data_IF_697505134825
#
_entry.id   IF_697505134825
#
_cell.length_a   1.000
_cell.length_b   1.000
_cell.length_c   1.000
_cell.angle_alpha   90.00
_cell.angle_beta   90.00
_cell.angle_gamma   90.00
#
_symmetry.space_group_name_H-M   'P 1'
#
loop_
_entity.id
_entity.type
_entity.pdbx_description
1 polymer ?
#
# COMPACT_ATOMS: atom_id res chain seq x y z
N UNK A 1 6.90 14.27 -17.97
CA UNK A 1 6.46 15.18 -16.73
C UNK A 1 5.30 15.01 -16.39
N UNK A 2 4.47 13.80 -15.70
CA UNK A 2 3.06 13.41 -15.40
C UNK A 2 2.78 14.61 -14.44
N UNK A 3 2.30 16.01 -15.04
CA UNK A 3 1.59 16.75 -13.61
C UNK A 3 0.98 15.75 -12.20
N UNK A 4 1.46 15.87 -11.42
CA UNK A 4 0.90 14.93 -10.07
C UNK A 4 -1.08 15.30 -10.15
N UNK A 5 -1.86 14.33 -10.43
CA UNK A 5 -3.29 14.10 -9.93
C UNK A 5 -3.85 14.72 -8.85
N UNK A 6 -3.79 15.45 -8.53
CA UNK A 6 -4.05 16.36 -7.05
C UNK A 6 -6.01 16.30 -7.55
N UNK A 7 -7.13 16.01 -6.77
CA UNK A 7 -8.25 15.95 -6.61
C UNK A 7 -8.87 16.41 -5.67
N UNK A 8 -8.23 17.02 -4.64
CA UNK A 8 -8.70 17.78 -3.80
C UNK A 8 -9.62 19.04 -3.87
N UNK A 9 -8.90 20.22 -5.08
CA UNK A 9 -9.30 20.72 -5.37
C UNK A 9 -11.39 20.66 -5.94
N UNK A 10 -11.45 19.46 -6.11
CA UNK A 10 -12.57 18.74 -7.17
C UNK A 10 -13.93 18.07 -6.21
N UNK A 11 -13.21 17.71 -5.06
CA UNK A 11 -13.54 17.20 -3.80
C UNK A 11 -13.78 18.36 -3.47
N UNK A 12 -13.31 19.24 -2.80
CA UNK A 12 -13.98 20.57 -2.34
C UNK A 12 -15.12 20.82 -2.80
N UNK A 13 -14.75 21.27 -3.52
CA UNK A 13 -16.23 21.82 -4.64
C UNK A 13 -17.31 20.72 -4.52
N UNK A 14 -17.03 19.79 -4.88
CA UNK A 14 -18.06 18.70 -4.76
C UNK A 14 -19.07 18.40 -3.48
N UNK A 15 -18.48 18.64 -2.29
CA UNK A 15 -18.36 18.57 -1.08
C UNK A 15 -19.23 19.79 -0.76
N UNK A 16 -19.04 21.03 -1.33
CA UNK A 16 -19.40 22.17 -0.96
C UNK A 16 -20.88 22.03 -1.58
N UNK A 17 -20.76 21.96 -2.67
CA UNK A 17 -22.19 21.93 -4.10
C UNK A 17 -23.26 20.83 -3.53
N UNK A 18 -22.71 19.87 -3.36
CA UNK A 18 -23.23 18.46 -2.97
C UNK A 18 -24.20 18.14 -2.10
N UNK A 19 -23.17 18.71 -0.73
CA UNK A 19 -23.61 17.98 0.53
C UNK A 19 -24.16 19.41 1.29
N UNK A 20 -23.32 20.86 0.95
CA UNK A 20 -23.47 21.94 1.83
C UNK A 20 -24.48 22.65 1.07
N UNK A 21 -25.05 22.28 -0.16
CA UNK A 21 -25.98 22.80 -1.20
C UNK A 21 -25.69 23.80 -1.75
N UNK A 22 -24.74 24.55 -1.63
CA UNK A 22 -24.20 25.86 -2.70
C UNK A 22 -24.60 25.80 -3.67
N UNK A 23 -24.49 27.10 -4.83
CA UNK A 23 -24.77 26.65 -5.90
C UNK A 23 -24.00 26.78 -6.69
N UNK A 24 -23.55 25.90 -7.59
CA UNK A 24 -21.96 26.14 -8.47
C UNK A 24 -22.56 27.33 -9.25
N UNK A 25 -20.93 27.39 -9.02
CA UNK A 25 -20.58 28.87 -10.08
C UNK A 25 -19.77 28.38 -11.37
N UNK A 26 -20.45 28.68 -12.44
CA UNK A 26 -19.53 28.54 -13.78
C UNK A 26 -18.97 29.40 -14.37
N UNK A 27 -17.97 29.80 -13.12
CA UNK A 27 -16.47 30.86 -13.55
C UNK A 27 -15.58 29.87 -14.53
N UNK A 28 -15.02 30.72 -15.23
CA UNK A 28 -14.19 30.01 -16.18
C UNK A 28 -12.93 28.98 -15.42
N UNK A 29 -12.76 29.80 -13.74
CA UNK A 29 -11.91 28.59 -13.14
C UNK A 29 -12.39 27.05 -12.61
N UNK A 30 -13.55 27.57 -12.15
CA UNK A 30 -14.27 25.88 -12.37
C UNK A 30 -15.16 25.28 -13.21
N UNK A 31 -14.64 26.17 -14.55
CA UNK A 31 -14.98 25.29 -15.88
C UNK A 31 -13.94 24.66 -15.96
N UNK A 32 -12.66 25.22 -16.10
CA UNK A 32 -11.45 24.36 -16.29
C UNK A 32 -10.97 23.39 -15.20
N UNK A 33 -11.70 23.68 -14.20
CA UNK A 33 -11.23 22.62 -12.71
C UNK A 33 -12.34 21.25 -13.25
N UNK A 34 -13.15 21.65 -13.93
CA UNK A 34 -14.25 20.33 -14.48
C UNK A 34 -13.68 19.74 -15.53
N UNK A 35 -13.61 20.23 -16.83
CA UNK A 35 -12.79 19.78 -17.66
C UNK A 35 -11.67 19.16 -17.49
N UNK A 36 -10.88 19.86 -16.13
CA UNK A 36 -9.58 18.92 -16.19
C UNK A 36 -9.95 17.75 -15.77
N UNK A 37 -10.16 17.76 -14.65
CA UNK A 37 -10.99 16.60 -13.90
C UNK A 37 -11.59 15.88 -14.85
N UNK A 38 -12.90 15.90 -15.45
CA UNK A 38 -13.40 15.10 -16.38
C UNK A 38 -12.78 13.98 -16.89
N UNK A 39 -11.31 14.68 -17.97
CA UNK A 39 -10.55 14.19 -18.43
C UNK A 39 -9.79 13.07 -17.25
N UNK A 40 -9.31 13.56 -15.97
CA UNK A 40 -8.59 12.31 -15.57
C UNK A 40 -9.63 11.07 -15.01
N UNK A 41 -11.18 11.78 -14.40
CA UNK A 41 -11.84 10.49 -14.86
C UNK A 41 -12.06 9.63 -15.86
N UNK A 42 -11.53 10.05 -17.31
CA UNK A 42 -12.12 9.33 -18.56
C UNK A 42 -13.39 9.57 -19.39
N UNK A 43 -13.70 11.11 -18.66
CA UNK A 43 -15.02 11.69 -19.39
C UNK A 43 -14.73 12.31 -20.78
N UNK A 44 -15.06 12.02 -21.70
CA UNK A 44 -14.48 13.00 -22.66
C UNK A 44 -14.51 14.58 -22.67
N UNK A 45 -13.36 15.21 -23.51
CA UNK A 45 -13.72 16.47 -23.45
C UNK A 45 -14.67 17.27 -24.20
N UNK A 46 -15.67 16.52 -25.18
CA UNK A 46 -16.75 16.69 -25.72
C UNK A 46 -18.08 16.51 -24.51
N UNK A 47 -18.35 15.41 -23.72
CA UNK A 47 -19.10 15.65 -23.09
C UNK A 47 -19.21 16.47 -21.87
N UNK A 48 -17.91 16.67 -21.19
CA UNK A 48 -17.52 17.82 -20.31
C UNK A 48 -17.94 19.24 -21.02
N UNK A 49 -17.52 19.53 -22.12
CA UNK A 49 -18.26 20.86 -22.63
C UNK A 49 -19.39 20.85 -22.96
N UNK A 50 -20.27 19.63 -23.39
CA UNK A 50 -21.44 19.85 -23.36
C UNK A 50 -22.44 20.12 -22.21
N UNK A 51 -21.76 18.87 -21.25
CA UNK A 51 -22.50 19.18 -19.53
C UNK A 51 -22.24 20.66 -19.23
N UNK A 52 -21.00 21.28 -19.24
CA UNK A 52 -21.22 23.00 -18.98
C UNK A 52 -21.85 23.65 -19.54
N UNK A 53 -22.81 23.59 -20.73
CA UNK A 53 -23.71 24.59 -21.36
C UNK A 53 -24.59 24.63 -20.18
N UNK A 54 -24.88 24.50 -19.57
CA UNK A 54 -26.27 24.42 -17.86
C UNK A 54 -25.42 24.18 -17.03
N UNK A 55 -26.13 25.01 -15.72
CA UNK A 55 -26.31 24.51 -14.39
C UNK A 55 -26.54 23.03 -13.67
N UNK A 56 -27.79 22.80 -14.54
CA UNK A 56 -28.28 21.37 -14.11
C UNK A 56 -27.27 20.22 -14.19
N UNK A 57 -26.71 20.80 -15.92
CA UNK A 57 -25.82 19.22 -16.16
C UNK A 57 -24.45 19.53 -15.85
N UNK A 58 -23.36 20.90 -15.88
CA UNK A 58 -22.68 20.99 -14.88
C UNK A 58 -22.39 20.00 -13.88
N UNK A 59 -23.42 20.07 -12.55
CA UNK A 59 -23.80 19.57 -11.25
C UNK A 59 -23.67 18.03 -11.70
N UNK A 60 -24.75 17.74 -12.64
CA UNK A 60 -24.83 16.23 -12.95
C UNK A 60 -23.21 15.90 -13.45
N UNK A 61 -21.90 16.26 -13.86
CA UNK A 61 -20.91 16.10 -14.52
C UNK A 61 -20.07 16.01 -13.19
N UNK A 62 -20.20 17.56 -11.79
CA UNK A 62 -19.72 17.29 -10.78
C UNK A 62 -19.66 16.22 -10.18
N UNK A 63 -20.86 15.24 -9.94
CA UNK A 63 -21.69 14.34 -9.21
C UNK A 63 -20.97 12.91 -10.14
N UNK A 64 -21.04 12.78 -11.32
CA UNK A 64 -20.62 11.60 -12.03
C UNK A 64 -18.74 12.05 -11.96
N UNK A 65 -18.19 12.83 -12.02
CA UNK A 65 -16.69 12.95 -11.84
C UNK A 65 -16.34 12.62 -10.21
N UNK A 66 -17.29 12.81 -8.91
CA UNK A 66 -16.90 12.38 -7.87
C UNK A 66 -17.01 11.21 -7.80
N UNK A 67 -18.34 10.20 -7.90
CA UNK A 67 -18.86 9.44 -8.47
C UNK A 67 -17.60 8.15 -8.73
N UNK A 68 -16.89 8.30 -10.12
CA UNK A 68 -15.47 7.58 -10.43
C UNK A 68 -14.27 7.84 -9.45
N UNK A 69 -13.83 9.08 -9.01
CA UNK A 69 -12.89 8.65 -8.09
C UNK A 69 -13.37 8.57 -6.81
N UNK A 70 -14.17 8.48 -6.15
CA UNK A 70 -14.59 7.63 -5.17
C UNK A 70 -15.00 6.16 -5.12
N UNK A 71 -15.57 6.10 -6.26
CA UNK A 71 -16.08 3.75 -6.36
C UNK A 71 -14.51 3.90 -6.83
N UNK A 72 -13.82 4.44 -7.63
CA UNK A 72 -12.36 3.93 -8.15
C UNK A 72 -11.44 3.58 -6.64
N UNK A 73 -11.28 4.40 -6.28
CA UNK A 73 -10.58 4.27 -4.83
C UNK A 73 -11.34 3.18 -4.14
N UNK A 74 -12.29 2.79 -3.77
CA UNK A 74 -13.03 2.14 -3.14
C UNK A 74 -12.83 0.33 -3.64
N UNK A 75 -12.96 0.48 -5.29
CA UNK A 75 -13.25 -0.67 -5.63
C UNK A 75 -11.57 -1.44 -5.55
N UNK A 76 -10.58 -0.23 -6.06
CA UNK A 76 -9.03 -0.65 -5.94
C UNK A 76 -8.56 -1.19 -4.56
N UNK A 77 -9.14 -0.50 -3.65
CA UNK A 77 -8.17 -1.06 -2.32
C UNK A 77 -8.82 -2.04 -1.63
N UNK A 78 -9.85 -2.25 -1.72
CA UNK A 78 -10.79 -3.41 -1.65
C UNK A 78 -10.08 -4.60 -1.93
N UNK A 79 -9.91 -4.60 -3.82
CA UNK A 79 -9.36 -5.26 -4.66
C UNK A 79 -7.76 -5.74 -4.03
N UNK A 80 -6.96 -4.78 -3.77
CA UNK A 80 -5.30 -4.62 -3.37
C UNK A 80 -5.57 -5.13 -2.24
N UNK A 81 -6.17 -5.04 -1.15
CA UNK A 81 -5.52 -5.61 0.34
C UNK A 81 -6.31 -7.15 0.21
N UNK A 82 -7.44 -7.52 -0.69
CA UNK A 82 -7.59 -8.93 -0.67
C UNK A 82 -6.76 -9.76 -1.18
N UNK A 83 -5.79 -8.70 -2.19
CA UNK A 83 -5.18 -9.63 -3.18
C UNK A 83 -3.45 -10.02 -2.18
N UNK A 84 -2.85 -8.85 -1.28
CA UNK A 84 -2.20 -9.00 -0.58
C UNK A 84 -2.11 -10.52 0.41
N UNK A 85 -3.60 -10.05 1.02
CA UNK A 85 -4.16 -11.59 1.80
C UNK A 85 -3.46 -12.79 1.07
N UNK A 86 -3.96 -12.51 -0.29
CA UNK A 86 -4.28 -14.13 -0.93
C UNK A 86 -2.63 -14.22 -1.20
N UNK A 87 -1.75 -13.01 -1.72
CA UNK A 87 -0.31 -13.27 -1.97
C UNK A 87 0.79 -13.70 -0.53
N UNK A 88 0.25 -13.21 0.53
CA UNK A 88 0.87 -13.75 2.19
C UNK A 88 0.35 -15.34 2.37
N UNK A 89 -1.48 -15.55 2.10
CA UNK A 89 -1.13 -17.49 2.31
C UNK A 89 -0.75 -17.95 0.97
N UNK A 90 0.23 -17.21 -0.24
CA UNK A 90 1.16 -17.68 -1.14
C UNK A 90 -0.17 -18.74 -2.63
N UNK A 91 -1.29 -17.44 -2.50
CA UNK A 91 -2.14 -17.82 -3.84
C UNK A 91 -2.32 -16.47 -4.93
N UNK A 92 -0.94 -16.60 -5.72
CA UNK A 92 -0.47 -15.78 -6.43
C UNK A 92 -1.59 -15.67 -7.53
N UNK A 93 -1.75 -16.70 -8.19
CA UNK A 93 -3.13 -16.73 -8.83
C UNK A 93 -4.55 -16.08 -8.64
N UNK A 94 -5.06 -16.32 -7.45
CA UNK A 94 -5.84 -15.32 -6.72
C UNK A 94 -5.53 -14.14 -6.77
N UNK A 95 -4.46 -13.82 -6.09
CA UNK A 95 -3.68 -12.41 -6.13
C UNK A 95 -4.28 -11.76 -7.60
N UNK A 96 -3.26 -12.22 -8.72
CA UNK A 96 -3.56 -11.66 -10.29
C UNK A 96 -4.98 -11.72 -10.79
N UNK A 97 -5.81 -12.67 -10.47
CA UNK A 97 -7.61 -12.82 -10.60
C UNK A 97 -7.84 -10.89 -10.67
N UNK A 98 -7.55 -10.89 -9.06
CA UNK A 98 -7.99 -9.81 -8.65
C UNK A 98 -7.99 -8.46 -9.33
N UNK A 99 -6.41 -8.40 -10.11
CA UNK A 99 -6.27 -7.07 -10.48
C UNK A 99 -6.41 -7.52 -11.63
N UNK A 100 -6.77 -8.74 -12.52
CA UNK A 100 -7.62 -8.19 -13.79
C UNK A 100 -9.09 -7.79 -13.55
N UNK A 101 -9.83 -8.63 -12.63
CA UNK A 101 -11.21 -8.08 -12.24
C UNK A 101 -11.53 -6.82 -12.30
N UNK A 102 -10.39 -5.93 -11.59
CA UNK A 102 -10.55 -4.37 -11.18
C UNK A 102 -10.37 -4.03 -13.26
N UNK A 103 -9.27 -4.09 -13.32
CA UNK A 103 -9.39 -3.97 -14.82
C UNK A 103 -9.92 -4.01 -15.96
N UNK A 104 -11.04 -5.14 -15.73
CA UNK A 104 -12.26 -4.96 -16.86
C UNK A 104 -13.48 -3.85 -16.51
N UNK A 105 -13.01 -3.71 -15.19
CA UNK A 105 -14.53 -2.84 -14.64
C UNK A 105 -14.00 -1.11 -14.68
N UNK A 106 -12.59 -0.73 -14.39
CA UNK A 106 -11.91 0.37 -14.01
C UNK A 106 -11.82 0.82 -15.14
N UNK A 107 -12.68 2.52 -14.98
CA UNK A 107 -12.41 3.62 -16.29
C UNK A 107 -11.22 4.56 -15.77
N UNK A 108 -11.51 4.56 -14.51
CA UNK A 108 -10.26 5.90 -14.59
C UNK A 108 -8.74 5.83 -14.46
N UNK A 109 -8.22 6.15 -15.48
CA UNK A 109 -6.77 6.06 -15.92
C UNK A 109 -5.73 5.44 -14.47
N UNK A 110 -5.34 6.43 -13.91
CA UNK A 110 -4.87 6.35 -12.61
C UNK A 110 -5.10 5.09 -11.84
N UNK A 111 -6.51 4.60 -11.51
CA UNK A 111 -6.51 3.43 -10.78
C UNK A 111 -6.50 2.45 -11.50
N UNK A 112 -6.41 2.20 -12.90
CA UNK A 112 -5.93 1.15 -14.04
C UNK A 112 -4.27 0.74 -14.09
N UNK A 113 -4.03 1.81 -14.04
CA UNK A 113 -2.34 2.13 -13.67
C UNK A 113 -1.67 1.53 -12.45
N UNK A 114 -2.37 1.43 -11.83
CA UNK A 114 -2.35 1.37 -10.07
C UNK A 114 -2.58 -0.26 -10.18
N UNK A 115 -3.56 -0.54 -10.65
CA UNK A 115 -3.44 -2.16 -10.95
C UNK A 115 -3.20 -2.93 -11.62
N UNK A 116 -2.46 -2.29 -13.00
CA UNK A 116 -1.40 -2.87 -13.96
C UNK A 116 -0.22 -3.40 -12.87
N UNK A 117 -0.12 -2.11 -12.31
CA UNK A 117 1.49 -1.84 -11.50
C UNK A 117 1.61 -3.16 -10.67
N UNK A 118 0.50 -3.34 -9.62
CA UNK A 118 0.02 -4.22 -9.01
C UNK A 118 0.07 -5.74 -9.49
N UNK A 119 -0.70 -5.76 -10.84
CA UNK A 119 -0.91 -7.08 -11.82
C UNK A 119 0.87 -7.83 -12.31
N UNK A 120 1.40 -7.03 -12.58
CA UNK A 120 3.11 -6.78 -12.82
C UNK A 120 3.75 -7.99 -11.42
N UNK A 121 3.74 -7.05 -10.33
CA UNK A 121 3.97 -6.87 -9.18
C UNK A 121 4.16 -8.83 -8.85
N UNK A 122 2.54 -8.91 -8.68
CA UNK A 122 2.00 -10.20 -8.69
C UNK A 122 2.84 -11.53 -9.57
N UNK A 123 2.46 -10.76 -11.13
CA UNK A 123 3.45 -11.67 -12.15
C UNK A 123 4.76 -12.46 -12.07
N UNK A 124 5.43 -10.89 -11.53
CA UNK A 124 6.99 -11.48 -11.10
C UNK A 124 7.24 -12.38 -9.88
N UNK A 125 5.93 -12.02 -8.62
CA UNK A 125 5.92 -13.16 -7.94
C UNK A 125 5.91 -14.57 -7.92
N UNK A 126 5.02 -14.67 -8.96
CA UNK A 126 4.76 -16.24 -9.44
C UNK A 126 6.16 -16.93 -10.04
N UNK A 127 6.76 -16.05 -10.89
CA UNK A 127 7.47 -16.06 -11.85
C UNK A 127 8.76 -16.67 -10.44
N UNK A 128 8.90 -15.57 -9.89
CA UNK A 128 10.17 -15.99 -9.01
C UNK A 128 9.72 -17.48 -8.24
N UNK A 129 8.59 -17.63 -7.77
CA UNK A 129 7.89 -19.01 -7.03
C UNK A 129 8.39 -20.11 -8.31
N UNK A 130 7.71 -20.08 -9.65
CA UNK A 130 8.03 -20.82 -10.24
C UNK A 130 8.88 -21.16 -11.27
N UNK A 131 10.40 -20.32 -10.81
CA UNK A 131 11.92 -20.93 -11.46
C UNK A 131 12.43 -20.89 -10.61
N UNK A 132 12.44 -19.97 -9.36
CA UNK A 132 13.47 -19.71 -8.11
C UNK A 132 14.37 -18.76 -8.33
N UNK A 133 14.54 -17.80 -9.63
CA UNK A 133 14.83 -16.98 -10.26
C UNK A 133 14.47 -15.83 -9.45
N UNK A 134 15.07 -14.54 -8.85
CA UNK A 134 15.04 -13.32 -8.30
C UNK A 134 14.64 -12.36 -9.72
N UNK A 135 14.17 -11.07 -9.00
CA UNK A 135 13.79 -9.89 -10.26
C UNK A 135 14.17 -8.99 -9.70
N UNK A 136 15.19 -8.19 -9.76
CA UNK A 136 15.39 -7.01 -9.24
C UNK A 136 14.44 -5.79 -9.31
N UNK A 137 13.26 -5.85 -9.97
CA UNK A 137 12.33 -5.10 -10.01
C UNK A 137 11.28 -5.03 -8.98
N UNK A 138 11.27 -6.40 -8.67
CA UNK A 138 10.10 -6.41 -7.55
C UNK A 138 10.83 -6.77 -5.83
N UNK A 139 9.79 -5.93 -4.68
CA UNK A 139 10.41 -5.70 -3.33
C UNK A 139 11.08 -6.89 -2.78
N UNK A 140 12.20 -6.79 -2.29
CA UNK A 140 12.86 -8.19 -1.74
C UNK A 140 11.90 -9.01 -1.10
N UNK A 141 11.63 -8.66 0.03
CA UNK A 141 10.59 -9.18 1.23
C UNK A 141 9.71 -10.54 0.17
N UNK A 142 8.70 -9.64 -0.14
CA UNK A 142 7.79 -10.69 -1.00
C UNK A 142 8.71 -11.69 -1.75
N UNK A 143 9.98 -11.64 -2.42
CA UNK A 143 10.66 -12.01 -3.60
C UNK A 143 10.96 -13.66 -2.47
N UNK A 144 11.36 -13.24 -1.12
CA UNK A 144 11.86 -14.35 -0.22
C UNK A 144 10.45 -14.82 0.09
N UNK A 145 9.54 -14.46 0.57
CA UNK A 145 8.54 -15.31 0.83
C UNK A 145 7.88 -15.70 -0.69
N UNK A 146 8.05 -15.79 -1.40
CA UNK A 146 7.37 -16.77 -2.70
C UNK A 146 8.45 -17.58 -2.79
N UNK A 147 10.12 -17.43 -2.71
CA UNK A 147 11.22 -18.74 -2.58
C UNK A 147 11.20 -19.40 -1.27
N UNK A 148 10.68 -18.96 -0.03
CA UNK A 148 10.33 -19.62 1.37
C UNK A 148 9.27 -20.91 1.07
N UNK A 149 8.09 -20.15 0.20
CA UNK A 149 7.05 -21.19 -0.57
C UNK A 149 7.50 -22.15 -0.79
N UNK A 150 7.90 -21.56 -2.35
CA UNK A 150 8.85 -22.81 -3.42
C UNK A 150 9.37 -24.24 -2.48
N UNK A 151 10.55 -23.50 -1.53
CA UNK A 151 10.96 -24.58 -1.31
C UNK A 151 10.64 -25.61 -0.13
N UNK A 152 9.13 -24.78 0.63
CA UNK A 152 8.53 -25.85 1.63
C UNK A 152 7.66 -26.87 0.49
N UNK A 153 7.30 -26.41 -0.91
CA UNK A 153 6.76 -27.45 -2.13
C UNK A 153 7.90 -28.49 -1.95
N UNK A 154 8.97 -28.75 -1.85
CA UNK A 154 9.85 -29.40 -1.99
C UNK A 154 10.56 -29.15 -3.25
N UNK A 155 10.85 -27.95 -3.44
CA UNK A 155 11.68 -27.41 -4.59
C UNK A 155 12.83 -27.12 -3.92
N UNK A 156 14.69 -27.78 -4.48
CA UNK A 156 15.49 -27.47 -4.04
C UNK A 156 16.06 -25.67 -3.97
N UNK A 157 16.48 -25.11 -2.98
CA UNK A 157 17.01 -23.59 -3.06
C UNK A 157 18.27 -23.79 -3.48
N UNK A 158 18.16 -23.52 -4.36
CA UNK A 158 19.73 -22.71 -5.38
C UNK A 158 20.22 -21.44 -4.43
N UNK A 159 21.37 -21.48 -4.02
CA UNK A 159 22.32 -20.71 -3.60
C UNK A 159 22.97 -19.68 -4.35
N UNK A 160 22.17 -18.97 -5.37
CA UNK A 160 22.80 -18.33 -6.47
C UNK A 160 23.48 -17.15 -5.66
N UNK A 161 24.51 -15.93 -6.50
CA UNK A 161 24.93 -14.80 -5.71
C UNK A 161 24.17 -13.97 -6.02
N UNK A 162 23.11 -13.76 -6.41
CA UNK A 162 22.21 -12.66 -6.03
C UNK A 162 21.02 -12.95 -5.33
N UNK A 163 21.22 -14.19 -4.52
CA UNK A 163 20.29 -14.51 -3.50
C UNK A 163 21.12 -14.60 -2.09
N UNK A 164 22.48 -14.77 -2.40
CA UNK A 164 23.31 -13.95 -1.33
C UNK A 164 23.33 -12.34 -1.15
N UNK A 165 23.04 -11.64 -2.20
CA UNK A 165 23.18 -10.26 -2.45
C UNK A 165 21.74 -9.65 -1.17
N UNK A 166 21.01 -10.23 -1.74
CA UNK A 166 19.25 -10.21 -1.50
C UNK A 166 19.27 -9.88 0.20
N UNK A 167 20.04 -11.74 0.40
CA UNK A 167 20.11 -12.31 2.07
C UNK A 167 20.34 -11.04 2.81
N UNK A 168 21.98 -10.89 2.39
CA UNK A 168 23.02 -9.76 3.06
C UNK A 168 22.12 -8.63 3.14
N UNK A 169 21.56 -8.16 1.84
CA UNK A 169 20.75 -6.66 2.19
C UNK A 169 19.54 -6.56 3.06
N UNK A 170 19.04 -7.51 3.17
CA UNK A 170 17.53 -8.14 4.00
C UNK A 170 17.75 -8.50 5.79
N UNK A 171 18.75 -9.48 5.98
CA UNK A 171 19.01 -9.62 6.81
C UNK A 171 19.35 -8.14 8.09
N UNK A 172 19.93 -7.52 7.85
CA UNK A 172 20.37 -6.48 9.13
C UNK A 172 18.66 -5.56 9.35
N UNK A 173 17.23 -5.40 8.06
CA UNK A 173 16.44 -5.16 8.23
C UNK A 173 15.51 -5.61 9.63
N UNK A 174 15.73 -7.03 9.62
CA UNK A 174 15.27 -7.98 10.81
C UNK A 174 16.21 -7.86 11.68
N UNK A 175 17.49 -7.07 12.35
CA UNK A 175 18.00 -6.96 13.27
C UNK A 175 18.98 -8.72 13.39
N UNK A 176 19.54 -9.12 11.88
CA UNK A 176 19.95 -10.23 12.09
C UNK A 176 21.59 -9.65 11.69
N UNK A 177 22.60 -10.08 12.32
CA UNK A 177 24.02 -9.82 12.12
C UNK A 177 24.76 -10.19 11.23
N UNK A 178 25.74 -9.91 10.69
CA UNK A 178 26.58 -9.96 9.48
C UNK A 178 27.20 -11.35 9.71
N UNK A 179 27.97 -11.66 10.89
CA UNK A 179 27.95 -12.88 10.93
C UNK A 179 27.21 -13.95 10.88
N UNK A 180 26.24 -13.94 11.78
CA UNK A 180 24.60 -15.12 11.86
C UNK A 180 24.15 -15.07 9.80
N UNK A 181 24.76 -13.74 9.39
CA UNK A 181 24.22 -13.64 8.10
C UNK A 181 25.03 -14.64 7.10
N UNK A 182 26.39 -14.25 6.83
CA UNK A 182 27.40 -15.14 6.37
C UNK A 182 27.72 -16.50 6.99
N UNK A 183 27.27 -16.93 8.05
CA UNK A 183 27.60 -18.22 8.71
C UNK A 183 26.57 -19.01 8.28
N UNK A 184 25.05 -18.12 7.94
CA UNK A 184 23.83 -19.12 7.07
C UNK A 184 24.06 -18.99 5.60
N UNK A 185 24.64 -18.43 5.14
CA UNK A 185 24.96 -18.04 3.40
C UNK A 185 26.20 -19.38 3.47
N UNK A 186 26.44 -20.54 3.91
CA UNK A 186 27.59 -21.13 3.72
C UNK A 186 27.09 -22.16 2.99
N UNK A 187 25.34 -22.19 3.14
CA UNK A 187 24.72 -23.81 2.66
C UNK A 187 23.33 -23.30 2.00
N UNK A 188 22.52 -24.17 1.13
CA UNK A 188 21.10 -24.02 1.11
C UNK A 188 20.45 -23.81 2.04
N UNK A 189 20.42 -24.59 3.02
CA UNK A 189 19.65 -24.89 4.32
C UNK A 189 19.89 -24.27 5.13
N UNK A 190 20.85 -23.55 5.77
CA UNK A 190 21.48 -22.41 6.19
C UNK A 190 20.63 -20.88 5.21
N UNK A 191 20.66 -20.83 4.51
CA UNK A 191 20.20 -19.97 3.67
C UNK A 191 18.26 -19.62 3.20
N UNK A 192 18.01 -20.71 3.88
CA UNK A 192 16.28 -21.12 3.63
C UNK A 192 16.29 -20.55 5.40
N UNK A 193 16.93 -21.02 6.44
CA UNK A 193 16.59 -21.36 7.78
C UNK A 193 17.01 -19.38 8.13
N UNK A 194 17.61 -18.77 7.16
CA UNK A 194 18.02 -17.29 7.74
C UNK A 194 16.55 -16.50 6.27
N UNK A 195 16.15 -17.19 5.67
CA UNK A 195 14.92 -16.75 4.95
C UNK A 195 13.76 -16.88 5.68
N UNK A 196 13.30 -17.71 6.49
CA UNK A 196 12.32 -18.11 7.39
C UNK A 196 12.34 -17.38 8.46
N UNK A 197 14.08 -16.78 9.87
CA UNK A 197 14.11 -16.33 10.31
C UNK A 197 13.51 -14.74 9.96
N UNK A 198 13.98 -14.17 8.87
CA UNK A 198 13.85 -12.69 8.24
C UNK A 198 12.34 -12.77 8.14
N UNK A 199 11.87 -13.71 7.59
CA UNK A 199 10.21 -13.19 7.04
C UNK A 199 9.41 -13.70 8.67
N UNK A 200 9.82 -14.28 9.61
CA UNK A 200 8.73 -14.32 11.01
C UNK A 200 9.47 -13.48 11.66
N UNK A 201 10.34 -12.63 12.00
CA UNK A 201 11.01 -11.69 13.02
C UNK A 201 9.75 -10.39 12.11
N UNK A 202 9.55 -10.00 10.64
CA UNK A 202 9.17 -8.87 10.17
C UNK A 202 7.63 -9.18 10.53
N UNK A 203 6.95 -10.58 10.36
CA UNK A 203 5.51 -11.16 11.15
C UNK A 203 5.19 -10.68 12.15
N UNK A 204 6.21 -11.12 13.28
CA UNK A 204 6.12 -11.02 14.56
C UNK A 204 6.00 -8.94 15.34
N UNK A 205 6.67 -8.62 14.82
CA UNK A 205 6.68 -7.33 15.25
C UNK A 205 6.11 -6.76 14.78
N UNK A 206 5.58 -7.00 13.32
CA UNK A 206 4.10 -6.43 12.40
C UNK A 206 3.24 -6.50 13.74
N UNK A 207 3.06 -7.60 13.79
CA UNK A 207 1.72 -8.02 14.57
C UNK A 207 1.52 -7.33 16.17
N UNK A 208 2.81 -7.53 16.56
CA UNK A 208 2.92 -6.70 17.99
C UNK A 208 2.70 -5.29 17.41
N UNK A 209 3.74 -4.74 17.03
CA UNK A 209 3.27 -2.94 16.52
C UNK A 209 1.48 -2.52 16.23
N UNK A 210 0.89 -3.53 15.47
CA UNK A 210 -0.20 -3.57 15.21
C UNK A 210 -1.09 -3.65 16.24
N UNK A 211 -1.02 -4.72 17.36
CA UNK A 211 -2.11 -4.51 18.24
C UNK A 211 -1.34 -4.00 19.43
N UNK A 212 -0.40 -3.34 19.50
CA UNK A 212 -0.04 -2.11 20.37
C UNK A 212 -0.74 -1.06 19.65
N UNK A 213 -0.21 -0.20 18.42
CA UNK A 213 -0.90 0.66 18.05
C UNK A 213 -2.48 0.77 18.56
N UNK A 214 -3.39 -0.26 18.14
CA UNK A 214 -4.63 -0.46 18.68
C UNK A 214 -5.27 -0.06 20.12
N UNK A 215 -4.22 -0.66 20.83
CA UNK A 215 -4.81 -0.20 21.98
C UNK A 215 -3.94 1.21 22.70
N UNK A 216 -3.35 1.81 22.04
CA UNK A 216 -2.42 3.02 22.32
C UNK A 216 -3.52 3.79 21.80
N UNK A 217 -4.41 3.95 20.67
CA UNK A 217 -5.30 4.43 20.46
C UNK A 217 -6.22 4.98 21.08
N UNK A 218 -6.57 3.52 21.60
CA UNK A 218 -7.91 3.18 22.37
C UNK A 218 -7.43 4.04 23.58
N UNK A 219 -6.67 3.76 24.15
CA UNK A 219 -5.84 4.49 25.86
C UNK A 219 -6.41 6.19 25.26
N UNK A 220 -5.20 7.07 24.15
CA UNK A 220 -5.79 8.10 24.07
C UNK A 220 -6.97 8.63 24.17
N UNK A 221 -7.60 7.79 23.06
CA UNK A 221 -9.29 8.21 22.64
C UNK A 221 -10.31 8.66 24.03
N UNK A 222 -9.56 7.71 24.99
CA UNK A 222 -10.14 7.54 26.50
C UNK A 222 -9.71 8.68 27.56
N UNK A 223 -8.68 9.83 26.65
CA UNK A 223 -7.43 10.47 27.76
C UNK A 223 -6.64 9.65 28.61
N UNK A 224 -6.22 8.26 28.92
CA UNK A 224 -5.40 7.72 29.53
C UNK A 224 -4.18 8.58 28.35
N UNK A 225 -3.64 9.37 28.30
CA UNK A 225 -2.09 9.36 27.50
C UNK A 225 -1.07 8.87 27.87
N UNK A 226 -1.16 9.23 29.66
CA UNK A 226 -0.02 8.27 30.12
C UNK A 226 0.11 6.87 29.68
N UNK A 227 -1.44 5.92 29.37
CA UNK A 227 -0.77 4.61 29.32
C UNK A 227 -0.51 4.49 27.73
N UNK A 228 -1.56 5.48 26.93
CA UNK A 228 -0.65 5.53 25.34
C UNK A 228 0.53 5.23 25.14
N UNK A 229 1.47 6.37 25.86
CA UNK A 229 2.77 6.46 25.55
C UNK A 229 3.75 5.00 26.66
N UNK A 230 3.07 4.42 27.83
CA UNK A 230 3.54 3.18 28.28
C UNK A 230 3.56 2.07 27.18
N UNK A 231 2.97 2.21 26.26
CA UNK A 231 2.06 1.21 25.68
C UNK A 231 2.93 1.26 24.48
N UNK A 232 3.71 2.09 23.79
CA UNK A 232 4.63 2.64 22.96
C UNK A 232 6.02 2.33 23.23
N UNK A 233 6.16 2.48 24.99
CA UNK A 233 7.60 1.94 25.73
C UNK A 233 7.83 0.97 25.63
N UNK A 234 6.65 0.14 25.75
CA UNK A 234 6.70 -1.64 26.45
C UNK A 234 7.27 -2.11 24.42
N UNK A 235 6.46 -1.85 23.74
CA UNK A 235 7.25 -2.26 22.49
C UNK A 235 8.34 -1.83 21.99
N UNK A 236 8.93 -0.63 22.69
CA UNK A 236 10.22 -0.19 22.51
C UNK A 236 11.57 -1.32 22.83
N UNK A 237 10.72 -1.94 24.57
CA UNK A 237 11.81 -2.43 25.12
C UNK A 237 11.82 -4.09 24.46
N UNK A 238 11.01 -4.36 23.49
CA UNK A 238 11.40 -5.52 22.87
C UNK A 238 11.55 -5.71 21.74
N UNK A 239 11.32 -4.89 20.81
CA UNK A 239 11.30 -4.30 19.40
C UNK A 239 12.72 -4.22 19.00
N UNK A 240 13.05 -5.30 17.96
CA UNK A 240 14.22 -5.57 17.70
C UNK A 240 14.49 -4.99 16.04
N UNK A 241 13.03 -5.13 15.64
CA UNK A 241 13.17 -5.15 14.13
C UNK A 241 13.64 -3.82 13.70
N UNK A 242 14.49 -2.76 12.97
CA UNK A 242 14.21 -1.23 12.92
C UNK A 242 13.88 -0.62 12.54
N UNK A 243 12.27 -1.06 11.51
CA UNK A 243 11.47 0.01 10.71
C UNK A 243 10.39 -0.32 12.26
N UNK A 244 9.99 -1.24 12.52
CA UNK A 244 9.30 -1.13 13.43
C UNK A 244 9.79 -0.75 14.98
N UNK A 245 10.72 -0.42 15.10
CA UNK A 245 11.19 0.44 16.55
C UNK A 245 10.86 2.08 15.95
N UNK A 246 11.28 1.92 14.99
CA UNK A 246 11.07 3.97 14.25
C UNK A 246 9.66 4.10 14.20
N UNK A 247 9.07 3.19 13.90
CA UNK A 247 7.55 3.54 13.88
C UNK A 247 6.72 3.79 15.29
N UNK A 248 7.12 2.66 16.34
CA UNK A 248 6.74 3.48 17.63
C UNK A 248 7.55 4.22 18.65
N UNK A 249 9.06 5.28 18.22
CA UNK A 249 9.32 5.74 18.39
C UNK A 249 8.67 6.95 17.51
N UNK A 250 8.34 7.26 16.53
CA UNK A 250 7.37 8.08 16.02
C UNK A 250 6.04 8.20 16.61
N UNK A 251 5.51 7.40 17.49
CA UNK A 251 4.04 7.72 17.24
C UNK A 251 4.40 7.73 19.13
N UNK A 252 5.47 7.53 19.63
CA UNK A 252 5.43 7.94 21.04
C UNK A 252 5.91 9.69 21.05
N UNK A 253 6.57 10.12 19.85
CA UNK A 253 6.94 11.81 19.91
C UNK A 253 5.66 12.38 19.46
N UNK A 254 4.60 11.80 18.33
CA UNK A 254 3.50 12.60 18.40
C UNK A 254 2.28 12.14 19.67
N UNK A 255 2.57 11.71 20.52
CA UNK A 255 2.13 12.01 22.13
C UNK A 255 2.53 12.54 22.95
N UNK A 256 3.65 13.04 22.56
CA UNK A 256 4.29 13.87 23.76
C UNK A 256 4.06 15.83 23.03
N UNK A 257 3.76 15.67 21.96
CA UNK A 257 3.72 16.80 20.66
C UNK A 257 1.93 17.85 21.93
N UNK A 258 1.67 18.47 21.67
CA UNK A 258 0.69 19.77 22.36
C UNK A 258 -0.10 19.07 21.37
N UNK A 259 -1.82 19.08 21.91
CA UNK A 259 -2.73 19.41 20.44
C UNK A 259 -2.64 20.44 19.78
N UNK A 260 -2.82 20.14 18.36
CA UNK A 260 -3.28 21.39 17.25
C UNK A 260 -3.99 22.35 18.30
N UNK A 261 -3.70 23.32 18.28
CA UNK A 261 -4.44 24.88 18.81
C UNK A 261 -5.69 24.47 17.68
N UNK A 262 -7.24 24.32 18.34
CA UNK A 262 -7.95 24.29 17.48
C UNK A 262 -7.97 26.18 16.52
#
# INVERSE_FOLDING_TARGET
MSDEINWDRIRDLAQRVLEHSETLELSEDTRALLIKSAREVAISEQDAEDALRSLPTATTLLKEIRHRIGEGSRRLSRARNRAYELRDAGDLDGARQLMHDVLAVEVVPLYREQAETLLDQFTGLANVFATGRLNPDLPDRPQLAALSQRVQQGHALELTDDLRALLRQTAPTAAIGEAETEESLKSPDGAEALMGMILSRFRDAQSRFLRSMYRMTSLRDSGDIEGARQQMRDVLAVEIVPRYREAAEEQLRGLDSPPPES
#
